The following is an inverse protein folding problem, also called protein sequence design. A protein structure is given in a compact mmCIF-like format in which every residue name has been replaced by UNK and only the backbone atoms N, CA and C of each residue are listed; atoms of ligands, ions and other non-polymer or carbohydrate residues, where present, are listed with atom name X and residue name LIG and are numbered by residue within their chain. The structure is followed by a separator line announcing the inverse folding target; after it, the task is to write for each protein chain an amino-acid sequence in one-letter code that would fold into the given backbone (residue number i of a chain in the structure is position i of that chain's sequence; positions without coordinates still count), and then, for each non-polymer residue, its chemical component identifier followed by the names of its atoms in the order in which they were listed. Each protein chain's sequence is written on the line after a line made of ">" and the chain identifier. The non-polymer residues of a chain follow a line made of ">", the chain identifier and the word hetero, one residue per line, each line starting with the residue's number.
data_IF_462558053162
#
_entry.id   IF_462558053162
#
_cell.length_a   1.000
_cell.length_b   1.000
_cell.length_c   1.000
_cell.angle_alpha   90.00
_cell.angle_beta   90.00
_cell.angle_gamma   90.00
#
_symmetry.space_group_name_H-M   'P 1'
#
loop_
_entity.id
_entity.type
_entity.pdbx_description
1 polymer ?
#
# COMPACT_ATOMS: atom_id res chain seq x y z
N UNK A 1 -1.49 7.89 5.03
CA UNK A 1 -2.53 7.37 4.27
C UNK A 1 -2.32 7.90 2.39
N UNK A 2 -3.06 7.33 1.81
CA UNK A 2 -2.53 7.70 0.06
C UNK A 2 -4.29 7.54 -0.89
N UNK A 3 -4.35 8.24 -1.36
CA UNK A 3 -5.69 8.46 -2.63
C UNK A 3 -5.19 8.11 -3.89
N UNK A 4 -4.82 7.18 -4.50
CA UNK A 4 -4.27 7.68 -5.98
C UNK A 4 -5.83 8.56 -7.08
N UNK A 5 -5.33 9.73 -8.06
CA UNK A 5 -5.90 9.67 -8.74
C UNK A 5 -5.70 10.08 -10.15
N UNK A 6 -6.78 10.38 -11.12
CA UNK A 6 -6.71 10.29 -12.64
C UNK A 6 -5.84 11.64 -12.43
N UNK A 7 -4.70 11.83 -13.26
CA UNK A 7 -4.07 13.08 -13.83
C UNK A 7 -4.50 13.90 -13.65
N UNK A 8 -4.58 15.16 -13.28
CA UNK A 8 -5.20 16.75 -13.19
C UNK A 8 -5.85 16.82 -11.97
N UNK A 9 -6.67 15.46 -11.08
CA UNK A 9 -7.58 15.86 -10.36
C UNK A 9 -7.14 15.68 -8.82
N UNK A 10 -5.55 16.08 -8.78
CA UNK A 10 -5.34 15.82 -7.50
C UNK A 10 -5.27 17.19 -6.76
N UNK A 11 -5.94 17.75 -7.16
CA UNK A 11 -5.83 19.35 -6.95
C UNK A 11 -7.11 19.44 -5.54
N UNK A 12 -8.49 18.49 -6.99
CA UNK A 12 -9.63 18.74 -6.38
C UNK A 12 -9.34 17.44 -4.79
N UNK A 13 -8.62 16.60 -5.32
CA UNK A 13 -8.90 15.89 -4.20
C UNK A 13 -8.49 16.15 -2.55
N UNK A 14 -7.38 16.88 -3.46
CA UNK A 14 -6.37 17.68 -1.78
C UNK A 14 -7.47 18.68 -1.11
N UNK A 15 -8.17 19.67 -2.31
CA UNK A 15 -8.66 20.46 -1.83
C UNK A 15 -10.73 19.64 -1.02
N UNK A 16 -10.99 18.78 -1.35
CA UNK A 16 -11.95 18.20 -1.00
C UNK A 16 -11.24 17.41 0.80
N UNK A 17 -9.97 17.00 0.75
CA UNK A 17 -9.22 16.57 1.97
C UNK A 17 -9.09 17.56 2.71
N UNK A 18 -8.55 18.71 2.44
CA UNK A 18 -8.39 20.01 3.30
C UNK A 18 -9.70 20.77 4.01
N UNK A 19 -10.59 20.77 2.99
CA UNK A 19 -12.04 21.04 3.46
C UNK A 19 -12.68 20.24 4.62
N UNK A 20 -12.52 19.02 4.71
CA UNK A 20 -13.02 18.21 5.51
C UNK A 20 -12.07 18.02 6.77
N UNK A 21 -10.94 18.58 6.65
CA UNK A 21 -9.90 19.10 7.76
C UNK A 21 -9.20 17.93 8.15
N UNK A 22 -8.65 17.11 6.63
CA UNK A 22 -7.40 16.09 7.15
C UNK A 22 -6.59 16.79 7.23
N UNK A 23 -5.50 16.15 7.98
CA UNK A 23 -4.56 16.31 8.01
C UNK A 23 -3.48 15.85 7.23
N UNK A 24 -2.34 16.78 7.04
CA UNK A 24 -0.94 16.68 6.33
C UNK A 24 -1.23 16.31 4.34
N UNK A 25 -2.36 17.12 4.20
CA UNK A 25 -2.61 16.62 2.86
C UNK A 25 -2.12 17.25 2.24
N UNK A 26 -1.10 16.48 0.81
CA UNK A 26 0.05 16.64 -0.23
C UNK A 26 -0.33 15.89 -1.26
N UNK A 27 -0.62 16.88 -2.42
CA UNK A 27 -0.91 16.33 -3.68
C UNK A 27 0.43 16.20 -4.25
N UNK A 28 0.33 15.08 -5.22
CA UNK A 28 1.74 14.47 -5.55
C UNK A 28 1.08 13.73 -7.13
N UNK A 29 2.01 13.64 -8.30
CA UNK A 29 1.62 13.55 -9.57
C UNK A 29 0.38 12.41 -9.28
N UNK A 30 -0.39 11.98 -9.62
CA UNK A 30 -0.90 11.26 -9.87
C UNK A 30 -1.88 10.59 -8.33
N UNK A 31 -1.78 10.98 -7.16
CA UNK A 31 -2.02 10.98 -6.08
C UNK A 31 -2.34 11.70 -4.94
N UNK A 32 -2.86 11.81 -3.93
CA UNK A 32 -2.69 12.76 -2.49
C UNK A 32 -2.14 12.07 -1.47
N UNK A 33 -1.92 12.27 -0.61
CA UNK A 33 -1.42 12.41 0.59
C UNK A 33 -1.67 12.69 1.50
N UNK A 34 -2.59 12.13 2.86
CA UNK A 34 -2.53 12.24 4.17
C UNK A 34 -2.65 11.53 5.24
N UNK A 35 -2.76 12.03 6.68
CA UNK A 35 -2.53 11.97 7.81
C UNK A 35 -3.65 12.04 8.66
N UNK A 36 -3.54 10.54 9.00
CA UNK A 36 -5.03 9.72 10.19
C UNK A 36 -5.29 8.42 11.04
N UNK A 37 -5.80 8.28 11.33
CA UNK A 37 -6.49 7.08 12.23
C UNK A 37 -7.42 6.17 11.10
N UNK A 38 -7.83 5.14 12.18
CA UNK A 38 -8.43 4.56 11.30
C UNK A 38 -10.22 5.27 11.04
N UNK A 39 -10.47 6.05 12.05
CA UNK A 39 -11.74 7.06 11.76
C UNK A 39 -11.43 7.87 10.50
N UNK A 40 -10.77 8.24 10.32
CA UNK A 40 -9.77 9.07 9.18
C UNK A 40 -10.52 8.44 7.56
N UNK A 41 -9.34 6.85 7.83
CA UNK A 41 -9.75 6.39 6.91
C UNK A 41 -11.32 6.00 6.32
N UNK A 42 -11.88 5.53 7.35
CA UNK A 42 -13.26 5.48 7.23
C UNK A 42 -13.86 6.34 6.62
N UNK A 43 -13.85 8.18 7.29
CA UNK A 43 -14.04 9.18 6.68
C UNK A 43 -13.99 9.55 5.10
N UNK A 44 -12.24 9.09 5.13
CA UNK A 44 -12.13 9.31 3.57
C UNK A 44 -12.87 8.87 2.57
N UNK A 45 -13.35 7.38 2.87
CA UNK A 45 -13.65 6.21 2.10
C UNK A 45 -15.33 7.03 1.76
N UNK A 46 -15.81 7.55 2.83
CA UNK A 46 -17.38 8.07 2.97
C UNK A 46 -17.19 9.44 1.58
N UNK A 47 -16.37 10.47 2.00
CA UNK A 47 -16.43 11.82 1.74
C UNK A 47 -15.78 12.04 0.67
N UNK A 48 -14.53 11.39 0.17
CA UNK A 48 -13.86 12.03 -1.01
C UNK A 48 -15.05 11.12 -2.43
N UNK A 49 -14.47 12.11 -3.26
CA UNK A 49 -15.61 12.10 -4.32
C UNK A 49 -14.66 11.87 -5.88
N UNK A 50 -13.38 12.41 -5.52
CA UNK A 50 -12.76 12.71 -7.03
C UNK A 50 -11.42 11.48 -7.06
N UNK A 51 -11.17 10.78 -5.37
CA UNK A 51 -10.15 10.12 -5.36
C UNK A 51 -10.80 8.63 -5.87
N UNK A 52 -9.94 8.08 -6.02
CA UNK A 52 -10.39 6.29 -6.63
C UNK A 52 -10.51 5.51 -5.37
N UNK A 53 -9.44 5.33 -4.67
CA UNK A 53 -9.42 4.42 -3.38
C UNK A 53 -8.61 5.25 -2.20
N UNK A 54 -8.99 4.52 -0.80
CA UNK A 54 -8.14 5.03 0.29
C UNK A 54 -7.10 3.97 0.54
N UNK A 55 -5.77 3.96 0.52
CA UNK A 55 -4.91 2.81 0.56
C UNK A 55 -4.29 3.32 2.04
N UNK A 56 -3.99 2.16 2.76
CA UNK A 56 -2.73 2.57 3.58
C UNK A 56 -1.53 1.95 3.26
N UNK A 57 -0.75 3.25 3.63
CA UNK A 57 0.78 3.02 3.22
C UNK A 57 1.38 2.25 4.28
N UNK A 58 2.16 1.31 4.18
CA UNK A 58 2.39 0.00 4.75
C UNK A 58 4.11 0.24 5.21
N UNK A 59 5.08 0.90 4.00
CA UNK A 59 6.20 1.29 4.06
C UNK A 59 6.72 2.40 3.00
N UNK A 60 7.34 2.77 3.26
CA UNK A 60 8.26 3.34 2.04
C UNK A 60 9.59 3.38 2.14
N UNK A 61 10.40 3.45 1.57
CA UNK A 61 12.13 2.72 1.44
C UNK A 61 12.67 2.70 -0.18
N UNK A 62 13.93 2.77 -0.31
CA UNK A 62 14.36 2.92 -1.41
C UNK A 62 14.88 1.55 -1.86
N UNK A 63 14.41 1.16 -3.04
CA UNK A 63 15.34 -0.32 -3.84
C UNK A 63 15.64 -0.25 -5.15
N UNK A 64 16.90 -0.82 -5.21
CA UNK A 64 18.00 -0.28 -6.14
C UNK A 64 17.82 -1.91 -6.92
N UNK A 65 17.77 -2.97 -6.07
CA UNK A 65 18.46 -4.16 -6.65
C UNK A 65 16.94 -4.94 -5.83
N UNK A 66 16.75 -6.42 -6.26
CA UNK A 66 15.73 -7.37 -5.86
C UNK A 66 16.09 -7.70 -4.04
N UNK A 67 17.08 -7.63 -3.94
CA UNK A 67 17.34 -7.86 -2.28
C UNK A 67 16.88 -6.27 -1.59
N UNK A 68 17.46 -5.21 -1.58
CA UNK A 68 17.25 -4.11 -1.21
C UNK A 68 15.04 -4.10 -1.10
N UNK A 69 14.52 -4.77 -2.36
CA UNK A 69 13.32 -5.06 -2.32
C UNK A 69 12.63 -5.51 -1.53
N UNK A 70 13.53 -7.09 -1.42
CA UNK A 70 12.93 -8.08 -0.47
C UNK A 70 13.09 -7.65 1.10
N UNK A 71 14.34 -7.03 1.19
CA UNK A 71 14.35 -6.88 2.77
C UNK A 71 13.83 -5.69 3.51
N UNK A 72 13.23 -4.47 2.54
CA UNK A 72 12.56 -3.59 3.17
C UNK A 72 11.20 -3.94 2.73
N UNK A 73 10.61 -4.84 2.21
CA UNK A 73 9.60 -5.39 2.22
C UNK A 73 9.06 -6.28 3.28
N UNK A 74 10.56 -7.12 3.63
CA UNK A 74 10.22 -8.08 5.27
C UNK A 74 10.29 -6.88 6.14
N UNK A 75 10.87 -5.84 6.27
CA UNK A 75 10.65 -4.86 7.62
C UNK A 75 9.27 -4.00 8.32
N UNK A 76 8.48 -4.17 6.67
CA UNK A 76 7.44 -3.86 6.76
C UNK A 76 6.66 -4.47 8.05
N UNK A 77 5.80 -3.66 9.13
CA UNK A 77 4.45 -4.37 10.21
C UNK A 77 3.15 -5.06 9.25
N UNK A 78 3.47 -6.08 8.53
CA UNK A 78 2.39 -6.74 7.63
C UNK A 78 1.99 -7.59 8.42
N UNK A 79 2.14 -8.36 10.23
CA UNK A 79 1.19 -8.66 11.15
C UNK A 79 -0.20 -7.91 11.35
N UNK A 80 0.11 -6.68 11.48
CA UNK A 80 -0.81 -5.97 11.79
C UNK A 80 -1.99 -5.60 10.49
N UNK A 81 -2.04 -5.38 9.17
CA UNK A 81 -2.79 -5.75 8.35
C UNK A 81 -3.29 -7.16 7.60
N UNK A 82 -1.93 -7.75 7.91
CA UNK A 82 -2.80 -9.46 7.48
C UNK A 82 -2.93 -10.58 8.00
N UNK A 83 -4.12 -11.19 8.42
CA UNK A 83 -4.09 -12.18 9.36
C UNK A 83 -3.77 -13.26 8.39
N UNK A 84 -3.22 -14.32 10.00
CA UNK A 84 -2.83 -16.15 9.58
C UNK A 84 -3.85 -16.93 8.07
N UNK A 85 -4.63 -16.58 7.84
CA UNK A 85 -5.65 -16.87 6.85
C UNK A 85 -5.99 -16.05 5.69
N UNK A 86 -5.57 -14.85 5.33
CA UNK A 86 -6.15 -14.04 4.43
C UNK A 86 -5.49 -14.18 3.48
N UNK A 87 -5.83 -13.73 2.37
CA UNK A 87 -5.45 -14.22 1.38
C UNK A 87 -4.67 -12.59 0.98
N UNK A 88 -3.16 -12.46 0.33
CA UNK A 88 -2.40 -11.20 0.17
C UNK A 88 -2.20 -11.22 -1.63
N UNK A 89 -3.07 -11.17 -2.36
CA UNK A 89 -2.04 -10.82 -3.95
C UNK A 89 -1.53 -9.25 -4.04
N UNK A 90 -0.57 -10.04 -4.66
CA UNK A 90 0.22 -8.35 -5.39
C UNK A 90 0.50 -8.09 -6.53
N UNK A 91 -0.20 -6.89 -6.80
CA UNK A 91 -0.23 -6.05 -7.98
C UNK A 91 0.97 -4.61 -7.26
N UNK A 92 1.16 -4.18 -9.15
CA UNK A 92 2.03 -2.96 -9.26
C UNK A 92 2.23 -2.35 -10.23
N UNK A 93 2.91 -1.45 -10.18
CA UNK A 93 3.67 -1.35 -11.51
C UNK A 93 5.08 -0.66 -11.43
N UNK A 94 6.27 -0.36 -11.95
CA UNK A 94 7.14 0.36 -11.98
C UNK A 94 7.76 0.98 -12.90
N UNK A 95 7.85 2.34 -12.66
CA UNK A 95 8.47 3.39 -13.55
C UNK A 95 9.52 3.79 -13.35
N UNK A 96 10.64 4.36 -14.45
CA UNK A 96 11.74 4.56 -14.43
C UNK A 96 12.58 4.50 -12.95
N UNK A 97 12.55 2.98 -13.17
CA UNK A 97 13.19 2.17 -11.88
C UNK A 97 13.80 1.26 -12.91
N UNK A 98 15.15 0.86 -12.08
CA UNK A 98 15.98 -0.10 -12.23
C UNK A 98 15.28 -1.48 -12.33
N UNK A 99 14.44 -2.03 -11.35
CA UNK A 99 13.44 -3.02 -11.35
C UNK A 99 12.54 -3.15 -12.43
N UNK A 100 12.71 -2.75 -13.54
CA UNK A 100 11.36 -2.92 -13.97
C UNK A 100 10.54 -4.18 -14.53
N UNK A 101 11.02 -4.85 -13.96
CA UNK A 101 10.39 -6.45 -14.42
C UNK A 101 9.25 -6.77 -13.26
N UNK A 102 7.58 -5.98 -13.64
CA UNK A 102 6.77 -6.03 -13.12
C UNK A 102 6.26 -7.43 -11.97
N UNK A 103 6.53 -8.59 -12.54
CA UNK A 103 6.55 -10.23 -12.28
C UNK A 103 7.36 -10.68 -11.37
N UNK A 104 8.46 -10.32 -11.34
CA UNK A 104 9.69 -10.27 -10.63
C UNK A 104 9.37 -9.69 -9.19
N UNK A 105 9.16 -8.14 -9.37
CA UNK A 105 8.62 -7.34 -8.24
C UNK A 105 7.77 -8.12 -7.17
N UNK A 106 6.21 -8.83 -7.97
CA UNK A 106 5.72 -9.38 -7.14
C UNK A 106 5.53 -10.24 -6.54
N UNK A 107 6.75 -11.42 -7.24
CA UNK A 107 7.41 -12.54 -6.72
C UNK A 107 7.72 -12.39 -5.42
N UNK A 108 9.04 -11.24 -5.63
CA UNK A 108 9.64 -10.85 -4.20
C UNK A 108 9.53 -10.25 -3.82
N UNK A 109 8.34 -9.40 -3.25
CA UNK A 109 7.31 -8.81 -2.47
C UNK A 109 6.58 -9.87 -1.77
N UNK A 110 5.65 -10.93 -2.41
CA UNK A 110 4.84 -11.89 -2.03
C UNK A 110 5.67 -12.81 -1.40
N UNK A 111 6.83 -13.12 -1.51
CA UNK A 111 7.87 -13.73 -0.58
C UNK A 111 8.51 -13.14 0.34
N UNK A 112 8.62 -12.44 0.43
CA UNK A 112 9.17 -10.92 1.77
C UNK A 112 7.95 -10.94 2.50
N UNK A 113 6.47 -10.66 2.29
CA UNK A 113 5.50 -10.83 2.54
C UNK A 113 4.94 -12.57 3.70
N UNK A 114 5.48 -13.20 3.18
CA UNK A 114 5.38 -14.71 3.89
C UNK A 114 6.61 -14.49 4.36
N UNK A 115 7.61 -14.40 4.27
CA UNK A 115 8.77 -14.53 5.31
C UNK A 115 8.46 -13.54 5.99
N UNK A 116 7.91 -12.80 6.42
CA UNK A 116 7.47 -11.69 7.35
C UNK A 116 6.75 -12.03 8.37
N UNK A 117 5.11 -12.90 7.77
CA UNK A 117 3.81 -13.45 8.08
C UNK A 117 4.84 -14.51 9.27
N UNK A 118 5.33 -15.90 8.32
CA UNK A 118 5.82 -16.96 8.90
C UNK A 118 6.49 -16.69 10.44
N UNK A 119 7.66 -15.61 10.68
CA UNK A 119 8.33 -15.42 11.58
C UNK A 119 7.40 -14.70 12.74
N UNK A 120 6.46 -14.39 12.35
CA UNK A 120 5.34 -13.47 13.32
C UNK A 120 4.20 -14.51 13.58
N UNK A 121 3.99 -15.40 12.90
CA UNK A 121 2.72 -16.23 13.05
C UNK A 121 3.29 -17.70 13.92
N UNK A 122 4.80 -17.95 13.18
CA UNK A 122 5.02 -19.65 14.18
C UNK A 122 4.62 -20.52 12.72
N UNK A 123 4.56 -20.13 11.90
CA UNK A 123 3.18 -20.97 10.68
C UNK A 123 4.25 -21.30 9.67
N UNK A 124 4.61 -22.50 9.01
CA UNK A 124 5.43 -22.52 7.66
C UNK A 124 4.42 -22.98 5.97
N UNK A 125 3.15 -22.55 6.09
CA UNK A 125 1.97 -22.80 5.38
C UNK A 125 0.77 -21.45 5.67
N UNK A 126 0.70 -20.87 5.07
CA UNK A 126 -0.62 -19.84 4.48
C UNK A 126 -1.70 -20.80 4.05
N UNK A 127 -2.66 -20.88 3.95
CA UNK A 127 -4.10 -21.31 3.47
C UNK A 127 -4.43 -20.91 2.34
N UNK A 128 -4.82 -19.41 2.57
CA UNK A 128 -5.21 -18.10 2.44
C UNK A 128 -6.95 -18.21 1.91
N UNK A 129 -7.20 -18.87 2.67
CA UNK A 129 -8.87 -19.04 2.71
C UNK A 129 -9.64 -17.83 3.01
N UNK A 130 -9.18 -16.78 3.79
CA UNK A 130 -9.56 -15.68 4.57
C UNK A 130 -9.89 -14.41 3.98
N UNK A 131 -9.88 -13.50 4.60
CA UNK A 131 -10.43 -12.39 3.61
C UNK A 131 -9.59 -11.70 2.72
N UNK A 132 -9.77 -11.01 1.62
CA UNK A 132 -8.70 -10.73 0.53
C UNK A 132 -8.12 -9.67 1.23
N UNK A 133 -6.84 -9.34 1.08
CA UNK A 133 -5.95 -8.22 1.60
C UNK A 133 -4.87 -8.13 0.27
N UNK A 134 -5.61 -6.99 -0.82
CA UNK A 134 -4.75 -6.39 -2.06
C UNK A 134 -3.79 -6.09 -1.61
N UNK A 135 -2.69 -6.58 -1.72
CA UNK A 135 -1.06 -5.27 -1.73
C UNK A 135 -0.92 -4.85 -2.83
N UNK A 136 -0.59 -3.61 -3.19
CA UNK A 136 0.04 -2.87 -3.71
C UNK A 136 1.02 -1.93 -3.82
N UNK A 137 1.90 -2.54 -4.61
CA UNK A 137 3.06 -1.56 -4.84
C UNK A 137 3.15 -0.44 -5.89
N UNK A 138 4.48 0.87 -5.58
CA UNK A 138 4.09 1.54 -7.14
C UNK A 138 5.91 1.99 -7.04
#
# INVERSE_FOLDING_TARGET
>A
MVIPTLFGLEGLVADELRYQQFEDVEAQNGRVLFSGDWKEAARANVWVRCGERVLIVVGTFKAVSFDDLFEGTKACPWEGFIGSLDQFPVKGWSLNSQLHSVPDCQKIIKKAIVERLKESYGTSWFQETGALMQVQFS
#
